data_IF_355018711036
#
_entry.id   IF_355018711036
#
_cell.length_a   1.000
_cell.length_b   1.000
_cell.length_c   1.000
_cell.angle_alpha   90.00
_cell.angle_beta   90.00
_cell.angle_gamma   90.00
#
_symmetry.space_group_name_H-M   'P 1'
#
loop_
_entity.id
_entity.type
_entity.pdbx_description
1 polymer ?
#
# COMPACT_ATOMS: atom_id res chain seq x y z
N UNK A 1 1.85 -1.98 20.37
CA UNK A 1 0.86 -1.10 20.36
C UNK A 1 1.48 0.39 19.11
N UNK A 2 0.45 0.20 17.81
CA UNK A 2 1.02 1.20 16.84
C UNK A 2 1.11 2.59 17.21
N UNK A 3 1.86 3.21 17.20
CA UNK A 3 2.08 4.86 17.51
C UNK A 3 2.22 5.30 15.71
N UNK A 4 0.92 6.07 15.67
CA UNK A 4 0.90 6.68 14.11
C UNK A 4 1.98 8.49 14.89
N UNK A 5 2.93 8.80 14.55
CA UNK A 5 3.89 9.82 15.22
C UNK A 5 4.58 10.25 13.86
N UNK A 6 4.16 11.68 13.18
CA UNK A 6 4.91 12.94 12.60
C UNK A 6 6.52 12.36 13.23
N UNK A 7 7.79 11.09 13.15
CA UNK A 7 8.74 10.94 13.20
C UNK A 7 9.77 11.55 12.35
N UNK A 8 10.67 12.69 12.60
CA UNK A 8 11.30 12.72 12.04
C UNK A 8 12.50 11.67 12.23
N UNK A 9 12.69 10.66 11.29
CA UNK A 9 13.87 9.50 11.70
C UNK A 9 14.93 10.07 10.84
N UNK A 10 15.97 10.23 11.77
CA UNK A 10 17.29 10.49 11.14
C UNK A 10 17.78 9.42 11.63
N UNK A 11 18.48 8.33 10.97
CA UNK A 11 18.82 7.29 10.34
C UNK A 11 20.91 6.96 10.62
N UNK A 12 21.06 6.67 11.78
CA UNK A 12 22.71 7.01 11.77
C UNK A 12 22.57 5.83 11.12
N UNK A 13 24.38 5.13 10.64
CA UNK A 13 24.99 4.53 10.65
C UNK A 13 24.88 3.20 9.48
N UNK A 14 24.83 3.01 8.47
CA UNK A 14 25.67 1.35 7.88
C UNK A 14 24.69 0.58 7.15
N UNK A 15 23.81 0.82 6.42
CA UNK A 15 23.73 -0.21 4.71
C UNK A 15 23.95 1.02 3.55
N UNK A 16 24.61 -0.10 2.87
CA UNK A 16 24.75 1.15 1.27
C UNK A 16 23.23 0.89 0.87
N UNK A 17 22.61 1.56 0.78
CA UNK A 17 21.19 1.97 0.29
C UNK A 17 21.58 3.97 0.03
N UNK A 18 21.73 4.27 -0.90
CA UNK A 18 21.77 5.98 -0.71
C UNK A 18 20.92 6.03 -1.28
N UNK A 19 19.59 6.21 -0.97
CA UNK A 19 18.19 6.67 -1.66
C UNK A 19 17.93 7.78 -0.17
N UNK A 20 18.19 8.88 -0.77
CA UNK A 20 18.02 10.39 -0.02
C UNK A 20 16.48 10.45 -0.08
N UNK A 21 15.65 10.48 0.69
CA UNK A 21 14.15 10.51 0.69
C UNK A 21 14.05 11.83 1.01
N UNK A 22 13.95 13.26 -0.03
CA UNK A 22 13.53 14.59 0.59
C UNK A 22 12.34 15.06 1.27
N UNK A 23 11.12 14.18 0.95
CA UNK A 23 10.12 13.88 1.04
C UNK A 23 9.22 13.32 1.92
N UNK A 24 9.41 13.10 3.52
CA UNK A 24 8.59 12.42 4.03
C UNK A 24 7.15 12.26 3.87
N UNK A 25 6.65 11.17 3.85
CA UNK A 25 4.96 11.14 4.24
C UNK A 25 4.71 12.27 5.73
N UNK A 26 3.61 12.63 5.64
CA UNK A 26 3.27 13.14 7.02
C UNK A 26 2.83 12.26 8.13
N UNK A 27 2.73 10.97 7.98
CA UNK A 27 2.48 9.77 8.44
C UNK A 27 3.21 8.96 8.62
N UNK A 28 3.63 8.60 9.90
CA UNK A 28 4.88 7.38 9.71
C UNK A 28 3.94 5.90 10.70
N UNK A 29 3.83 5.15 10.65
CA UNK A 29 3.31 4.40 11.39
C UNK A 29 4.72 3.39 12.18
N UNK A 30 4.55 3.05 13.30
CA UNK A 30 6.23 2.50 13.98
C UNK A 30 5.30 1.43 14.59
N UNK A 31 5.90 0.26 14.83
CA UNK A 31 5.88 -0.79 15.55
C UNK A 31 7.26 -0.92 16.70
N UNK A 32 6.90 -1.03 17.83
CA UNK A 32 8.03 -0.72 19.28
C UNK A 32 7.74 -1.98 19.77
N UNK A 33 9.39 -2.51 19.92
CA UNK A 33 9.39 -3.90 20.49
C UNK A 33 9.23 -3.58 22.31
N UNK A 34 8.63 -4.59 22.71
CA UNK A 34 9.18 -4.60 24.29
C UNK A 34 10.35 -3.61 25.16
N UNK A 35 10.95 -3.59 24.05
CA UNK A 35 11.82 -2.30 24.91
C UNK A 35 11.97 -0.68 24.24
N UNK A 36 10.82 -0.33 23.75
CA UNK A 36 10.76 1.00 22.81
C UNK A 36 11.26 0.70 21.81
N UNK A 37 12.26 -0.07 21.22
CA UNK A 37 12.69 0.49 20.04
C UNK A 37 11.75 -0.30 18.44
N UNK A 38 12.00 0.83 17.50
CA UNK A 38 11.67 0.34 16.14
C UNK A 38 12.03 -0.82 15.36
N UNK A 39 10.67 -1.91 15.58
CA UNK A 39 10.65 -3.40 15.07
C UNK A 39 10.64 -3.27 13.95
N UNK A 40 9.26 -2.08 13.26
CA UNK A 40 8.56 -1.64 11.90
C UNK A 40 8.26 -0.42 11.84
N UNK A 41 8.60 -0.08 10.16
CA UNK A 41 8.45 1.54 10.42
C UNK A 41 7.53 1.35 8.66
N UNK A 42 6.19 2.51 8.70
CA UNK A 42 5.99 2.73 7.69
C UNK A 42 5.36 4.10 6.96
N UNK A 43 5.86 4.02 5.73
CA UNK A 43 5.55 5.74 5.90
C UNK A 43 3.84 5.56 5.54
N UNK A 44 2.93 6.41 5.55
CA UNK A 44 1.67 6.41 5.12
C UNK A 44 1.46 7.73 4.32
N UNK A 45 0.83 7.91 3.15
CA UNK A 45 0.43 9.00 2.41
C UNK A 45 -0.93 8.88 2.07
N UNK A 46 -1.46 9.82 2.36
CA UNK A 46 -3.15 10.28 2.03
C UNK A 46 -3.18 11.29 0.81
N UNK A 47 -4.02 11.61 0.26
CA UNK A 47 -4.66 12.52 -1.05
C UNK A 47 -3.71 13.32 -1.09
N UNK A 48 -3.93 14.09 0.01
CA UNK A 48 -3.20 16.22 0.48
C UNK A 48 -1.82 16.06 0.43
N UNK A 49 -1.36 14.47 0.41
CA UNK A 49 -0.09 14.66 0.18
C UNK A 49 0.45 14.07 -1.09
N UNK A 50 -0.66 13.98 -2.10
CA UNK A 50 -0.54 13.19 -2.90
C UNK A 50 -0.29 11.55 -2.58
N UNK A 51 0.58 10.91 -3.92
CA UNK A 51 1.13 9.74 -4.40
C UNK A 51 2.47 9.60 -4.93
N UNK A 52 2.99 9.19 -4.45
CA UNK A 52 4.29 8.40 -4.76
C UNK A 52 4.71 7.49 -6.16
N UNK A 53 4.08 6.39 -5.74
CA UNK A 53 3.85 5.43 -6.72
C UNK A 53 2.74 5.68 -8.05
N UNK A 54 1.77 6.22 -7.76
CA UNK A 54 1.08 7.08 -8.71
C UNK A 54 2.09 7.51 -10.27
N UNK A 55 3.64 7.96 -9.81
CA UNK A 55 4.16 8.29 -10.85
C UNK A 55 4.66 7.13 -11.70
N UNK A 56 4.31 5.56 -11.52
CA UNK A 56 4.38 4.56 -12.21
C UNK A 56 3.38 4.50 -12.85
N UNK A 57 2.30 5.13 -12.94
CA UNK A 57 0.89 4.66 -13.52
C UNK A 57 0.59 5.48 -14.65
N UNK A 58 0.18 5.15 -15.41
CA UNK A 58 -0.58 5.84 -16.59
C UNK A 58 -2.06 6.77 -16.60
N UNK A 59 -2.51 6.67 -15.60
CA UNK A 59 -2.96 7.53 -15.40
C UNK A 59 -3.76 7.47 -13.93
N UNK A 60 -4.38 8.66 -12.87
CA UNK A 60 -4.52 8.50 -11.39
C UNK A 60 -5.12 7.58 -11.47
N UNK A 61 -4.45 7.21 -9.63
CA UNK A 61 -4.69 5.81 -8.70
C UNK A 61 -6.25 5.55 -8.79
N UNK A 62 -7.11 6.17 -8.37
CA UNK A 62 -8.39 6.60 -8.23
C UNK A 62 -8.95 5.69 -9.56
N UNK A 63 -8.88 6.09 -11.04
CA UNK A 63 -9.17 5.91 -12.29
C UNK A 63 -8.67 4.17 -12.48
N UNK A 64 -6.99 3.89 -12.34
CA UNK A 64 -6.90 2.43 -12.56
C UNK A 64 -7.85 1.76 -11.52
N UNK A 65 -7.76 2.03 -10.24
CA UNK A 65 -8.27 1.13 -9.36
C UNK A 65 -10.12 1.01 -9.98
N UNK A 66 -10.74 2.48 -10.04
CA UNK A 66 -12.14 2.36 -11.12
C UNK A 66 -12.03 0.77 -12.52
N UNK A 67 -11.03 0.94 -13.10
CA UNK A 67 -10.86 0.01 -13.88
C UNK A 67 -10.93 -0.62 -13.72
N UNK A 68 -10.55 -1.45 -12.95
CA UNK A 68 -9.81 -3.11 -12.41
C UNK A 68 -11.14 -3.24 -12.09
N UNK A 69 -11.87 -2.33 -10.96
CA UNK A 69 -13.02 -3.03 -9.98
C UNK A 69 -14.56 -2.76 -10.51
N UNK A 70 -14.66 -1.94 -11.63
CA UNK A 70 -15.66 -1.38 -11.87
C UNK A 70 -16.43 -0.79 -11.35
N UNK A 71 -15.78 0.09 -10.45
CA UNK A 71 -16.76 0.91 -9.38
C UNK A 71 -15.94 2.26 -9.74
N UNK A 72 -17.08 3.68 -9.61
CA UNK A 72 -16.34 4.69 -9.01
C UNK A 72 -15.30 4.86 -8.10
N UNK A 73 -14.16 4.81 -7.92
CA UNK A 73 -13.13 4.98 -6.51
C UNK A 73 -13.20 6.82 -6.39
N UNK A 74 -13.40 6.85 -5.31
CA UNK A 74 -12.85 8.59 -4.81
C UNK A 74 -11.63 8.05 -4.04
N UNK A 75 -10.87 9.32 -5.16
CA UNK A 75 -9.45 10.01 -4.25
C UNK A 75 -9.32 9.87 -2.45
N UNK A 76 -10.18 10.24 -1.92
CA UNK A 76 -10.04 10.26 -0.39
C UNK A 76 -10.66 9.10 -0.14
N UNK A 77 -10.62 7.86 -0.82
CA UNK A 77 -10.80 6.49 -0.74
C UNK A 77 -9.66 5.78 -0.26
N UNK A 78 -8.66 6.61 -0.51
CA UNK A 78 -7.29 5.66 -1.37
C UNK A 78 -6.08 6.22 -0.13
N UNK A 79 -5.23 5.04 0.27
CA UNK A 79 -3.95 5.43 0.91
C UNK A 79 -2.93 4.79 0.05
N UNK A 80 -1.66 5.18 0.66
CA UNK A 80 -0.71 4.87 -0.19
C UNK A 80 0.47 4.32 1.19
N UNK A 81 0.68 2.75 0.78
CA UNK A 81 1.97 2.51 2.17
C UNK A 81 3.44 2.89 1.19
N UNK A 82 4.21 3.69 1.81
CA UNK A 82 5.37 3.99 1.74
C UNK A 82 6.34 3.52 2.25
N UNK A 83 7.92 3.55 2.16
CA UNK A 83 9.46 3.71 2.84
C UNK A 83 8.68 2.43 4.27
N UNK A 84 8.76 1.04 3.36
CA UNK A 84 8.33 0.22 4.50
C UNK A 84 9.84 -0.37 5.09
N UNK A 85 10.33 -0.21 6.56
CA UNK A 85 11.30 -0.80 7.09
C UNK A 85 11.04 -1.88 8.03
N UNK A 86 11.78 -2.56 8.09
CA UNK A 86 11.83 -3.70 9.12
C UNK A 86 13.36 -4.40 10.07
N UNK A 87 13.37 -4.39 11.36
CA UNK A 87 14.26 -5.33 11.64
C UNK A 87 13.61 -6.87 12.51
N UNK A 88 12.55 -6.85 12.67
CA UNK A 88 12.14 -8.13 12.87
C UNK A 88 11.12 -8.88 12.20
N UNK A 89 11.35 -9.45 11.26
CA UNK A 89 10.94 -10.35 10.38
C UNK A 89 9.33 -11.31 10.79
N UNK A 90 9.55 -11.31 11.86
CA UNK A 90 8.27 -11.89 12.81
C UNK A 90 7.02 -11.17 12.96
N UNK A 91 7.78 -10.05 13.36
CA UNK A 91 6.70 -8.77 13.72
C UNK A 91 6.17 -8.12 12.43
N UNK A 92 6.94 -8.20 11.53
CA UNK A 92 6.34 -7.41 9.90
C UNK A 92 5.08 -8.00 9.16
N UNK A 93 4.88 -9.27 9.72
CA UNK A 93 2.84 -9.62 8.83
C UNK A 93 2.28 -8.92 10.03
N UNK A 94 2.20 -9.17 11.02
CA UNK A 94 1.26 -8.26 12.10
C UNK A 94 1.45 -6.87 11.81
N UNK A 95 2.45 -6.09 11.64
CA UNK A 95 2.29 -4.58 11.26
C UNK A 95 1.98 -4.31 9.93
N UNK A 96 1.38 -4.96 9.39
CA UNK A 96 1.38 -4.86 7.72
C UNK A 96 -0.52 -4.85 7.73
N UNK A 97 -0.41 -5.74 8.41
CA UNK A 97 -2.13 -6.61 8.75
C UNK A 97 -3.01 -5.25 9.50
N UNK A 98 -2.21 -4.79 10.57
CA UNK A 98 -2.32 -3.76 11.08
C UNK A 98 -2.89 -2.27 10.73
N UNK A 99 -1.68 -2.14 9.59
CA UNK A 99 -1.87 -1.03 8.76
C UNK A 99 -3.37 -1.24 7.50
N UNK A 100 -3.06 -2.56 7.09
CA UNK A 100 -4.63 -2.98 6.32
C UNK A 100 -6.04 -2.56 7.27
N UNK A 101 -5.75 -3.15 8.70
CA UNK A 101 -6.53 -2.90 9.86
C UNK A 101 -7.26 -1.26 10.15
N UNK A 102 -6.02 -0.53 10.05
CA UNK A 102 -6.28 0.80 10.63
C UNK A 102 -6.60 2.06 9.51
N UNK A 103 -6.98 1.21 8.01
CA UNK A 103 -7.06 1.86 6.66
C UNK A 103 -8.95 1.61 6.89
N UNK A 104 -9.06 0.51 7.15
CA UNK A 104 -10.29 0.14 6.86
C UNK A 104 -11.21 0.57 8.16
N UNK A 105 -10.88 1.35 9.13
CA UNK A 105 -11.32 1.24 9.95
C UNK A 105 -11.43 3.04 10.14
N UNK A 106 -10.71 3.48 9.52
CA UNK A 106 -10.65 4.93 8.94
C UNK A 106 -11.41 5.30 7.30
N UNK A 107 -12.06 4.06 6.65
CA UNK A 107 -13.02 4.18 5.73
C UNK A 107 -12.81 3.94 4.29
N UNK A 108 -11.22 3.50 4.39
CA UNK A 108 -10.57 3.47 3.47
C UNK A 108 -10.80 2.80 2.48
N UNK A 109 -11.34 2.34 1.30
CA UNK A 109 -11.67 1.49 0.49
C UNK A 109 -10.06 0.61 -0.35
N UNK A 110 -8.96 1.00 -0.29
CA UNK A 110 -8.09 0.91 -1.54
C UNK A 110 -6.53 1.28 -0.32
N UNK A 111 -5.62 0.57 -0.30
CA UNK A 111 -4.31 0.68 -0.22
C UNK A 111 -3.44 0.27 -1.66
N UNK A 112 -2.45 1.05 -1.86
CA UNK A 112 -1.64 0.67 -2.23
C UNK A 112 0.30 0.87 -2.57
N UNK A 113 0.93 0.50 -3.10
CA UNK A 113 2.20 0.63 -3.02
C UNK A 113 2.80 -0.02 -3.45
N UNK A 114 4.65 -0.23 -4.11
CA UNK A 114 5.37 -0.28 -4.85
C UNK A 114 6.04 -1.85 -3.95
N UNK A 115 6.15 -3.27 -3.99
CA UNK A 115 6.99 -3.83 -3.97
C UNK A 115 7.83 -4.68 -4.20
N UNK A 116 9.00 -4.74 -3.85
CA UNK A 116 9.91 -5.48 -3.94
C UNK A 116 9.63 -6.95 -4.03
N UNK A 117 10.17 -7.56 -4.84
CA UNK A 117 10.17 -8.84 -5.40
C UNK A 117 10.09 -9.89 -3.59
N UNK A 118 10.48 -9.56 -2.59
CA UNK A 118 10.83 -10.51 -1.21
C UNK A 118 9.69 -9.96 -0.75
N UNK A 119 8.94 -8.64 -0.77
CA UNK A 119 7.67 -8.34 -0.37
C UNK A 119 6.96 -8.71 -0.54
N UNK A 120 6.54 -8.74 -2.34
CA UNK A 120 5.77 -9.78 -2.90
C UNK A 120 5.63 -10.70 -2.30
N UNK A 121 6.92 -11.63 -2.31
CA UNK A 121 6.37 -12.96 -1.99
C UNK A 121 5.97 -13.49 -0.38
N UNK A 122 6.33 -12.69 0.54
CA UNK A 122 5.66 -12.10 1.82
C UNK A 122 4.06 -11.71 1.86
N UNK A 123 3.84 -10.59 1.18
CA UNK A 123 2.44 -10.43 1.03
C UNK A 123 1.45 -11.58 0.76
N UNK A 124 1.75 -12.07 -0.92
CA UNK A 124 0.91 -13.32 -1.27
C UNK A 124 0.94 -14.26 -0.38
N UNK A 125 2.26 -15.09 0.53
CA UNK A 125 1.82 -15.94 1.46
C UNK A 125 0.65 -15.50 2.46
N UNK A 126 0.30 -14.26 2.95
CA UNK A 126 -0.75 -14.37 3.41
C UNK A 126 -2.12 -14.07 3.35
N UNK A 127 -2.39 -14.14 1.95
CA UNK A 127 -3.56 -14.79 0.24
C UNK A 127 -3.99 -13.06 1.14
N UNK A 128 -3.21 -11.95 0.86
CA UNK A 128 -3.65 -10.49 0.39
C UNK A 128 -4.53 -10.67 -1.10
N UNK A 129 -5.26 -10.20 -1.27
CA UNK A 129 -5.71 -10.63 -3.04
C UNK A 129 -4.94 -8.99 -3.60
N UNK A 130 -3.73 -9.56 -4.04
CA UNK A 130 -2.80 -8.16 -4.96
C UNK A 130 -3.56 -8.25 -6.45
N UNK A 131 -3.45 -7.10 -6.17
CA UNK A 131 -3.94 -6.46 -8.04
C UNK A 131 -3.31 -5.83 -8.25
N UNK A 132 -2.63 -6.29 -9.37
CA UNK A 132 -1.31 -5.82 -10.16
C UNK A 132 -1.89 -4.74 -11.46
N UNK A 133 -1.19 -3.50 -10.79
CA UNK A 133 -1.32 -2.49 -11.46
C UNK A 133 -0.64 -1.70 -12.67
N UNK A 134 1.00 -1.69 -12.05
CA UNK A 134 2.16 -1.79 -13.03
C UNK A 134 3.55 -1.85 -13.15
N UNK A 135 4.68 -1.82 -13.68
CA UNK A 135 5.91 -2.32 -13.72
C UNK A 135 6.57 -0.63 -13.52
N UNK A 136 6.95 -0.07 -12.19
CA UNK A 136 7.93 0.52 -12.49
C UNK A 136 8.78 1.08 -13.35
N UNK A 137 8.35 2.02 -14.11
CA UNK A 137 9.58 2.80 -14.96
C UNK A 137 10.54 3.87 -14.31
N UNK A 138 11.22 3.19 -13.77
CA UNK A 138 12.24 4.50 -12.88
C UNK A 138 12.38 5.73 -13.90
N UNK A 139 12.46 5.89 -15.27
CA UNK A 139 12.98 7.24 -15.41
C UNK A 139 11.40 8.38 -15.36
N UNK A 140 10.17 8.04 -14.95
CA UNK A 140 9.00 8.34 -14.62
C UNK A 140 9.45 9.14 -12.54
N UNK A 141 10.68 8.83 -12.05
CA UNK A 141 11.00 9.98 -11.37
C UNK A 141 12.03 11.03 -11.24
N UNK A 142 11.96 11.72 -10.89
CA UNK A 142 13.08 12.81 -10.92
C UNK A 142 14.21 12.14 -9.94
N UNK A 143 15.33 12.46 -10.35
CA UNK A 143 16.89 11.99 -9.60
C UNK A 143 16.97 10.53 -9.33
N UNK A 144 16.50 9.94 -10.35
CA UNK A 144 16.17 8.19 -9.85
C UNK A 144 17.52 7.25 -9.41
N UNK A 145 18.70 8.09 -10.74
CA UNK A 145 20.25 7.75 -10.09
C UNK A 145 20.47 7.58 -8.83
N UNK A 146 19.67 8.42 -7.53
CA UNK A 146 19.75 8.45 -6.62
C UNK A 146 19.03 6.91 -5.88
N UNK A 147 18.59 6.13 -6.41
CA UNK A 147 17.82 4.79 -6.16
C UNK A 147 18.55 3.94 -6.03
N UNK A 148 19.63 3.76 -6.62
CA UNK A 148 20.86 2.71 -6.92
C UNK A 148 20.44 1.93 -7.25
N UNK A 149 20.26 0.17 -6.45
CA UNK A 149 20.03 -0.75 -6.84
C UNK A 149 18.95 -0.80 -6.59
N UNK A 150 17.91 -0.44 -6.06
CA UNK A 150 16.53 -0.66 -5.61
C UNK A 150 15.71 -0.81 -7.10
N UNK A 151 15.75 -0.80 -8.74
CA UNK A 151 15.14 -1.05 -9.20
C UNK A 151 15.60 -2.18 -9.29
N UNK A 152 16.93 -3.32 -9.76
CA UNK A 152 17.14 -4.23 -9.54
C UNK A 152 16.14 -5.48 -8.56
N UNK A 153 15.42 -4.89 -7.62
CA UNK A 153 14.74 -5.99 -6.80
C UNK A 153 13.56 -6.23 -7.60
N UNK A 154 13.60 -5.87 -8.64
CA UNK A 154 12.27 -5.63 -9.72
C UNK A 154 10.84 -5.85 -9.13
N UNK A 155 10.62 -4.32 -8.26
CA UNK A 155 9.76 -3.48 -7.87
C UNK A 155 8.14 -3.64 -8.52
N UNK A 156 7.22 -3.76 -8.19
CA UNK A 156 6.21 -3.53 -9.05
C UNK A 156 5.18 -3.18 -8.32
N UNK A 157 3.95 -2.81 -8.67
CA UNK A 157 3.06 -1.35 -7.97
C UNK A 157 2.00 -2.53 -8.16
N UNK A 158 1.09 -2.44 -6.49
CA UNK A 158 -0.18 -2.88 -6.57
C UNK A 158 -1.01 -2.82 -5.62
N UNK A 159 -2.30 -3.13 -5.54
CA UNK A 159 -3.57 -2.60 -4.76
C UNK A 159 -4.10 -3.84 -3.81
N UNK A 160 -4.20 -3.62 -2.60
CA UNK A 160 -5.42 -4.42 -1.94
C UNK A 160 -6.37 -3.86 -1.30
N UNK A 161 -8.02 -4.53 -1.91
CA UNK A 161 -8.83 -3.87 -1.54
C UNK A 161 -9.27 -3.87 -0.01
N UNK A 162 -10.04 -3.00 0.70
CA UNK A 162 -10.14 -3.45 2.19
C UNK A 162 -11.45 -4.77 1.97
N UNK A 163 -11.10 -5.57 2.84
CA UNK A 163 -12.30 -6.56 3.38
C UNK A 163 -13.78 -5.49 3.03
N UNK A 164 -14.25 -4.76 3.40
CA UNK A 164 -15.19 -4.16 3.19
C UNK A 164 -15.71 -3.99 1.48
N UNK A 165 -14.83 -3.59 0.94
CA UNK A 165 -14.85 -3.22 -0.72
C UNK A 165 -14.80 -4.44 -1.49
N UNK A 166 -14.35 -5.85 -0.68
CA UNK A 166 -15.05 -6.90 -1.11
C UNK A 166 -16.05 -7.75 -0.61
N UNK A 167 -16.52 -7.39 0.01
CA UNK A 167 -17.70 -7.59 0.39
C UNK A 167 -19.23 -7.22 0.28
N UNK A 168 -18.74 -5.78 -0.30
CA UNK A 168 -19.61 -4.63 -1.34
C UNK A 168 -19.59 -5.77 -2.63
N UNK A 169 -18.88 -6.25 -3.34
CA UNK A 169 -19.24 -6.91 -4.44
C UNK A 169 -19.95 -8.48 -4.32
N UNK A 170 -19.95 -8.76 -3.16
CA UNK A 170 -21.00 -9.61 -2.83
C UNK A 170 -22.07 -9.82 -2.85
N UNK A 171 -23.02 -8.32 -2.34
CA UNK A 171 -23.99 -8.08 -2.58
C UNK A 171 -24.51 -7.80 -3.43
N UNK A 172 -24.25 -7.52 -4.95
CA UNK A 172 -24.68 -6.84 -5.89
C UNK A 172 -25.10 -8.23 -6.84
N UNK A 173 -25.19 -9.81 -6.33
CA UNK A 173 -25.61 -11.01 -6.89
C UNK A 173 -26.80 -11.06 -5.84
N UNK A 174 -28.41 -10.99 -5.85
CA UNK A 174 -28.96 -11.51 -5.23
C UNK A 174 -30.55 -11.17 -5.66
N UNK A 175 -31.07 -11.74 -6.57
CA UNK A 175 -32.65 -11.66 -6.63
C UNK A 175 -33.33 -11.17 -7.32
N UNK A 176 -33.97 -11.50 -8.68
CA UNK A 176 -35.16 -10.93 -9.11
C UNK A 176 -35.62 -11.23 -10.43
N UNK A 177 -35.82 -11.93 -10.49
CA UNK A 177 -36.76 -12.65 -11.97
C UNK A 177 -37.24 -13.86 -11.74
N UNK A 178 -37.91 -14.33 -11.31
CA UNK A 178 -39.04 -15.76 -11.48
C UNK A 178 -39.73 -15.47 -12.64
N UNK A 179 -39.21 -16.26 -14.06
CA UNK A 179 -40.12 -16.00 -15.21
C UNK A 179 -40.51 -17.63 -14.75
N UNK A 180 -41.87 -17.92 -14.51
CA UNK A 180 -42.30 -19.36 -14.16
C UNK A 180 -43.65 -18.84 -14.80
N UNK A 181 -44.01 -19.10 -16.12
CA UNK A 181 -45.20 -19.38 -16.77
C UNK A 181 -46.02 -20.52 -16.27
N UNK A 182 -47.16 -20.73 -16.72
CA UNK A 182 -48.07 -22.07 -17.09
C UNK A 182 -49.42 -21.50 -15.81
N UNK A 183 -50.64 -21.59 -16.64
CA UNK A 183 -51.97 -21.98 -16.06
C UNK A 183 -53.15 -21.27 -16.42
#
# INVERSE_FOLDING_TARGET
>A
MLYASALKLSFGTSMPQSAQLRTFPACIFALLNDGDEVACAAGVRFQDDGFFSERYLDSPIEQALGAVSKRTISRSEIFEVTTFASRAPRATIGFIESIGRLGEANGFMWSFFTLTRRLRQLVERLGHPLTYLADPDYRRIPDHERWGTYYESEPKVFAIPSPRFAFDRGEVQGTGCRVGDAG
#
